data_IF_651102107557
#
_entry.id   IF_651102107557
#
_cell.length_a   1.000
_cell.length_b   1.000
_cell.length_c   1.000
_cell.angle_alpha   90.00
_cell.angle_beta   90.00
_cell.angle_gamma   90.00
#
_symmetry.space_group_name_H-M   'P 1'
#
loop_
_entity.id
_entity.type
_entity.pdbx_description
1 polymer ?
#
# COMPACT_ATOMS: atom_id res chain seq x y z
N UNK A 1 8.53 -29.59 -21.81
CA UNK A 1 6.96 -29.42 -21.04
C UNK A 1 7.27 -28.27 -20.46
N UNK A 2 6.05 -27.61 -20.85
CA UNK A 2 5.59 -26.39 -20.15
C UNK A 2 5.72 -26.03 -19.09
N UNK A 3 6.58 -24.74 -18.62
CA UNK A 3 6.70 -24.50 -16.86
C UNK A 3 5.20 -23.66 -16.74
N UNK A 4 4.86 -24.34 -15.52
CA UNK A 4 3.62 -23.66 -15.38
C UNK A 4 3.65 -22.34 -14.38
N UNK A 5 3.15 -21.11 -14.38
CA UNK A 5 2.76 -19.76 -14.06
C UNK A 5 1.86 -19.81 -12.72
N UNK A 6 2.76 -19.25 -11.71
CA UNK A 6 2.03 -19.36 -10.47
C UNK A 6 2.74 -18.03 -10.09
N UNK A 7 1.09 -17.26 -10.08
CA UNK A 7 1.47 -15.60 -9.33
C UNK A 7 0.43 -15.66 -7.89
N UNK A 8 1.16 -14.88 -7.14
CA UNK A 8 1.01 -14.79 -5.68
C UNK A 8 0.88 -13.19 -5.37
N UNK A 9 0.52 -12.80 -4.11
CA UNK A 9 0.35 -11.04 -3.60
C UNK A 9 1.52 -10.70 -3.72
N UNK A 10 2.88 -11.20 -2.36
CA UNK A 10 3.29 -10.38 -2.45
C UNK A 10 4.77 -11.28 -2.57
N UNK A 11 5.49 -10.20 -2.80
CA UNK A 11 7.33 -10.95 -2.77
C UNK A 11 7.57 -12.07 -1.94
N UNK A 12 7.62 -11.82 -0.92
CA UNK A 12 8.14 -12.48 0.35
C UNK A 12 7.02 -14.20 0.66
N UNK A 13 6.07 -13.94 -0.29
CA UNK A 13 5.17 -15.37 -0.87
C UNK A 13 5.94 -15.80 -1.86
N UNK A 14 6.15 -15.06 -2.84
CA UNK A 14 7.17 -15.57 -4.11
C UNK A 14 8.49 -16.28 -3.68
N UNK A 15 9.56 -15.74 -2.48
CA UNK A 15 9.97 -16.38 -2.48
C UNK A 15 10.41 -17.54 -1.42
N UNK A 16 9.18 -17.69 -0.60
CA UNK A 16 8.69 -18.74 0.18
C UNK A 16 8.46 -20.32 -0.76
N UNK A 17 7.27 -19.76 -1.77
CA UNK A 17 6.75 -20.94 -2.29
C UNK A 17 7.77 -21.38 -3.26
N UNK A 18 8.77 -20.70 -3.78
CA UNK A 18 9.56 -21.15 -5.03
C UNK A 18 10.72 -22.76 -4.54
N UNK A 19 11.06 -21.91 -3.11
CA UNK A 19 11.29 -23.33 -2.24
C UNK A 19 10.77 -24.51 -2.53
N UNK A 20 9.59 -24.63 -2.44
CA UNK A 20 8.17 -25.97 -2.55
C UNK A 20 8.51 -26.46 -4.04
N UNK A 21 8.11 -25.71 -5.23
CA UNK A 21 7.43 -26.19 -6.14
C UNK A 21 8.51 -26.58 -7.57
N UNK A 22 9.79 -26.31 -7.01
CA UNK A 22 10.83 -26.83 -8.11
C UNK A 22 11.06 -25.62 -9.42
N UNK A 23 11.84 -26.30 -10.48
CA UNK A 23 11.92 -25.75 -11.56
C UNK A 23 10.75 -25.83 -12.73
N UNK A 24 9.91 -26.49 -12.25
CA UNK A 24 8.66 -26.64 -13.64
C UNK A 24 8.02 -25.59 -13.13
N UNK A 25 7.91 -24.53 -12.44
CA UNK A 25 6.61 -23.72 -12.04
C UNK A 25 8.07 -22.33 -12.15
N UNK A 26 6.76 -21.17 -12.92
CA UNK A 26 7.67 -19.83 -12.90
C UNK A 26 7.13 -18.95 -11.56
N UNK A 27 7.54 -18.73 -10.76
CA UNK A 27 6.43 -18.30 -10.00
C UNK A 27 6.91 -16.44 -9.69
N UNK A 28 5.63 -15.48 -9.80
CA UNK A 28 5.58 -14.32 -9.85
C UNK A 28 4.67 -13.35 -9.32
N UNK A 29 5.61 -12.44 -8.46
CA UNK A 29 3.84 -11.49 -7.24
C UNK A 29 3.56 -10.71 -7.97
N UNK A 30 2.08 -10.68 -8.18
CA UNK A 30 1.37 -9.52 -8.16
C UNK A 30 1.69 -8.16 -7.73
N UNK A 31 2.80 -8.14 -6.54
CA UNK A 31 2.99 -7.06 -5.82
C UNK A 31 1.64 -5.80 -5.37
N UNK A 32 0.40 -6.83 -4.77
CA UNK A 32 -1.01 -6.33 -4.36
C UNK A 32 -2.12 -6.41 -5.24
N UNK A 33 -2.88 -5.60 -5.55
CA UNK A 33 -3.95 -5.45 -6.16
C UNK A 33 -3.61 -4.74 -7.74
N UNK A 34 -3.14 -5.53 -8.83
CA UNK A 34 -3.36 -4.82 -9.92
C UNK A 34 -4.45 -4.02 -10.75
N UNK A 35 -5.62 -4.43 -10.00
CA UNK A 35 -7.00 -3.50 -10.45
C UNK A 35 -7.71 -2.77 -9.49
N UNK A 36 -7.87 -1.58 -9.44
CA UNK A 36 -8.93 -1.48 -7.87
C UNK A 36 -10.00 -0.45 -8.82
N UNK A 37 -11.24 -0.38 -8.59
CA UNK A 37 -12.49 0.93 -8.40
C UNK A 37 -11.58 2.15 -8.78
N UNK A 38 -11.86 3.02 -9.33
CA UNK A 38 -11.59 4.21 -9.18
C UNK A 38 -12.20 4.70 -7.66
N UNK A 39 -10.97 5.38 -7.03
CA UNK A 39 -11.42 5.67 -5.79
C UNK A 39 -12.01 7.20 -5.77
N UNK A 40 -13.02 6.98 -5.85
CA UNK A 40 -14.52 7.94 -5.86
C UNK A 40 -13.89 9.29 -4.41
N UNK A 41 -12.98 10.00 -4.92
CA UNK A 41 -12.52 11.00 -3.98
C UNK A 41 -11.20 10.87 -3.80
N UNK A 42 -10.18 11.12 -4.30
CA UNK A 42 -8.81 10.70 -4.00
C UNK A 42 -8.80 10.56 -2.42
N UNK A 43 -8.03 9.30 -1.84
CA UNK A 43 -6.85 9.37 -0.58
C UNK A 43 -6.14 10.18 -1.24
N UNK A 44 -6.28 11.54 -1.00
CA UNK A 44 -4.92 12.53 -0.39
C UNK A 44 -4.11 11.72 0.55
N UNK A 45 -3.23 11.24 -0.31
CA UNK A 45 -1.85 10.17 0.60
C UNK A 45 -1.37 11.58 1.01
N UNK A 46 -1.68 11.93 2.32
CA UNK A 46 -1.60 13.36 3.27
C UNK A 46 -0.02 12.49 3.78
N UNK A 47 0.44 13.22 3.30
CA UNK A 47 2.21 12.75 3.98
C UNK A 47 2.33 12.71 5.51
N UNK A 48 3.27 12.38 6.03
CA UNK A 48 3.28 12.24 7.29
C UNK A 48 3.80 13.99 7.39
N UNK A 49 4.46 14.51 6.27
CA UNK A 49 5.00 15.79 7.34
C UNK A 49 3.40 16.72 6.26
N UNK A 50 2.86 16.73 5.55
CA UNK A 50 1.82 17.03 6.13
C UNK A 50 1.17 17.27 6.89
N UNK A 51 0.68 15.93 7.66
CA UNK A 51 -0.31 16.08 8.50
C UNK A 51 0.37 16.32 9.87
N UNK A 52 1.71 16.60 10.06
CA UNK A 52 2.94 17.14 11.27
C UNK A 52 2.70 18.78 10.98
N UNK A 53 2.40 19.19 9.95
CA UNK A 53 2.68 21.00 9.64
C UNK A 53 0.90 21.12 10.27
N UNK A 54 0.34 20.23 9.93
CA UNK A 54 -1.39 20.71 9.99
C UNK A 54 -1.96 20.79 11.37
N UNK A 55 -1.15 19.93 12.28
CA UNK A 55 -1.07 19.46 13.46
C UNK A 55 -0.26 20.76 14.34
N UNK A 56 0.81 21.13 13.76
CA UNK A 56 1.44 21.85 14.42
C UNK A 56 1.10 23.45 14.44
N UNK A 57 0.45 23.49 12.78
CA UNK A 57 -0.62 25.10 12.87
C UNK A 57 -2.07 24.94 13.67
N UNK A 58 -2.84 23.86 13.88
CA UNK A 58 -3.67 23.78 14.74
C UNK A 58 -3.46 24.04 16.58
N UNK A 59 -2.20 23.39 16.60
CA UNK A 59 -1.83 24.04 17.59
C UNK A 59 -1.18 25.09 18.19
N UNK A 60 -0.84 25.95 17.08
CA UNK A 60 -0.93 27.47 17.04
C UNK A 60 -1.97 28.50 17.06
N UNK A 61 -2.89 27.76 16.96
CA UNK A 61 -4.34 28.42 16.81
C UNK A 61 -4.83 28.98 18.55
N UNK A 62 -4.67 30.25 18.75
CA UNK A 62 -5.69 30.70 20.15
C UNK A 62 -7.19 29.75 20.02
N UNK A 63 -7.10 29.57 21.42
CA UNK A 63 -7.44 28.21 22.13
C UNK A 63 -9.60 28.44 21.69
N UNK A 64 -9.68 29.52 21.70
CA UNK A 64 -11.29 30.38 21.07
C UNK A 64 -11.43 29.94 19.20
N UNK A 65 -10.14 29.66 18.80
CA UNK A 65 -10.56 28.92 17.17
C UNK A 65 -10.41 27.65 17.48
N UNK A 66 -9.65 27.04 18.28
CA UNK A 66 -9.48 25.59 18.43
C UNK A 66 -11.12 25.01 18.82
N UNK A 67 -11.84 25.28 20.03
CA UNK A 67 -12.77 25.01 20.27
C UNK A 67 -14.14 24.79 19.39
N UNK A 68 -14.09 25.69 18.18
CA UNK A 68 -14.78 25.83 16.86
C UNK A 68 -14.98 24.45 15.59
N UNK A 69 -14.19 23.76 16.15
CA UNK A 69 -14.06 23.02 15.01
C UNK A 69 -14.21 21.67 15.47
#
# INVERSE_FOLDING_TARGET
MGKSLVIVESPAKAKTINRYLGDDFIVKSSVGHVRDLPVSGGSKKSTPQERAKEAAYTRSLPKEERDAY
#
